data_IF_041248648027
#
_entry.id   IF_041248648027
#
_cell.length_a   1.000
_cell.length_b   1.000
_cell.length_c   1.000
_cell.angle_alpha   90.00
_cell.angle_beta   90.00
_cell.angle_gamma   90.00
#
_symmetry.space_group_name_H-M   'P 1'
#
loop_
_entity.id
_entity.type
_entity.pdbx_description
1 polymer ?
2 non-polymer ?
3 non-polymer ?
4 non-polymer ?
5 water ?
#
# COMPACT_ATOMS: atom_id res chain seq x y z
N UNK A 2 -19.15 -26.00 -20.66
CA UNK A 2 -18.28 -24.93 -20.01
C UNK A 2 -19.08 -23.61 -19.88
N UNK A 3 -18.78 -22.83 -18.83
CA UNK A 3 -19.42 -21.53 -18.57
C UNK A 3 -18.44 -20.64 -17.82
N UNK A 4 -18.64 -19.37 -18.07
CA UNK A 4 -17.80 -18.30 -17.51
C UNK A 4 -18.22 -18.08 -16.06
N UNK A 5 -17.34 -18.42 -15.15
CA UNK A 5 -17.60 -18.24 -13.69
C UNK A 5 -17.14 -16.86 -13.25
N UNK A 6 -16.11 -16.33 -13.92
CA UNK A 6 -15.57 -15.00 -13.57
C UNK A 6 -14.91 -14.43 -14.82
N UNK A 7 -14.98 -13.12 -14.99
CA UNK A 7 -14.33 -12.47 -16.15
C UNK A 7 -14.12 -11.00 -15.86
N UNK A 8 -12.95 -10.50 -16.22
CA UNK A 8 -12.73 -9.04 -16.26
C UNK A 8 -11.67 -8.77 -17.32
N UNK A 9 -11.68 -7.57 -17.85
CA UNK A 9 -10.69 -7.23 -18.88
C UNK A 9 -10.52 -5.72 -18.85
N UNK A 10 -9.40 -5.25 -19.35
CA UNK A 10 -9.22 -3.81 -19.62
C UNK A 10 -7.77 -3.51 -19.86
N UNK A 11 -7.28 -2.45 -19.23
CA UNK A 11 -5.95 -1.90 -19.56
C UNK A 11 -5.12 -1.79 -18.29
N UNK A 12 -3.88 -2.23 -18.40
CA UNK A 12 -2.91 -2.18 -17.28
C UNK A 12 -1.70 -1.32 -17.68
N UNK A 13 -0.97 -0.87 -16.67
CA UNK A 13 0.35 -0.20 -16.83
C UNK A 13 0.16 1.10 -17.63
N UNK A 14 -0.90 1.85 -17.35
CA UNK A 14 -1.15 3.16 -18.03
C UNK A 14 -0.43 4.23 -17.20
N UNK A 15 0.68 4.73 -17.73
CA UNK A 15 1.45 5.77 -17.00
C UNK A 15 0.77 7.11 -17.23
N UNK A 16 0.58 7.85 -16.17
CA UNK A 16 -0.13 9.17 -16.24
C UNK A 16 0.66 10.20 -15.47
N UNK A 17 0.92 11.36 -16.09
CA UNK A 17 1.48 12.52 -15.40
C UNK A 17 0.48 13.67 -15.52
N UNK A 18 0.36 14.45 -14.46
CA UNK A 18 -0.47 15.68 -14.53
C UNK A 18 0.29 16.80 -13.84
N UNK A 19 0.31 17.98 -14.46
CA UNK A 19 0.88 19.21 -13.84
C UNK A 19 -0.25 20.20 -13.53
N UNK A 20 -0.12 20.84 -12.38
CA UNK A 20 -0.89 22.04 -11.96
C UNK A 20 0.07 23.24 -11.98
N UNK A 21 -0.35 24.33 -12.63
CA UNK A 21 0.48 25.56 -12.79
C UNK A 21 -0.30 26.71 -12.16
N UNK A 22 0.20 27.25 -11.05
CA UNK A 22 -0.35 28.51 -10.48
C UNK A 22 0.24 29.66 -11.31
N UNK A 23 -0.54 30.28 -12.18
CA UNK A 23 -0.05 31.40 -13.06
C UNK A 23 0.28 32.63 -12.21
N UNK A 24 -0.41 32.78 -11.07
CA UNK A 24 -0.19 33.89 -10.11
C UNK A 24 1.23 33.77 -9.52
N UNK A 25 1.58 32.63 -8.92
CA UNK A 25 2.83 32.42 -8.16
C UNK A 25 3.95 31.80 -9.01
N UNK A 26 3.63 31.19 -10.15
CA UNK A 26 4.61 30.44 -10.96
C UNK A 26 4.89 29.06 -10.39
N UNK A 27 4.31 28.73 -9.25
CA UNK A 27 4.54 27.42 -8.57
C UNK A 27 3.83 26.31 -9.38
N UNK A 28 4.59 25.27 -9.74
CA UNK A 28 4.03 24.11 -10.49
C UNK A 28 4.06 22.91 -9.55
N UNK A 29 3.07 22.01 -9.68
CA UNK A 29 2.99 20.80 -8.82
C UNK A 29 2.75 19.63 -9.75
N UNK A 30 3.51 18.56 -9.60
CA UNK A 30 3.35 17.39 -10.51
C UNK A 30 2.82 16.17 -9.77
N UNK A 31 2.13 15.35 -10.51
CA UNK A 31 1.56 14.08 -10.00
C UNK A 31 1.89 12.99 -11.02
N UNK A 32 2.37 11.86 -10.58
CA UNK A 32 2.65 10.78 -11.55
C UNK A 32 2.13 9.45 -10.96
N UNK A 33 1.48 8.66 -11.80
CA UNK A 33 0.87 7.38 -11.34
C UNK A 33 0.92 6.34 -12.46
N UNK A 34 0.60 5.11 -12.11
CA UNK A 34 0.37 4.04 -13.08
C UNK A 34 -0.98 3.46 -12.78
N UNK A 35 -1.83 3.33 -13.79
CA UNK A 35 -3.25 3.01 -13.57
C UNK A 35 -3.59 1.72 -14.27
N UNK A 36 -4.42 0.90 -13.59
CA UNK A 36 -5.06 -0.29 -14.18
C UNK A 36 -6.55 -0.18 -13.98
N UNK A 37 -7.32 -0.42 -15.06
CA UNK A 37 -8.80 -0.46 -14.97
C UNK A 37 -9.24 -1.77 -15.60
N UNK A 38 -9.95 -2.60 -14.84
CA UNK A 38 -10.55 -3.87 -15.35
C UNK A 38 -12.06 -3.80 -15.12
N UNK A 39 -12.83 -4.12 -16.15
CA UNK A 39 -14.31 -4.03 -16.10
C UNK A 39 -14.89 -5.44 -15.99
N UNK A 40 -16.05 -5.52 -15.34
CA UNK A 40 -16.90 -6.73 -15.30
C UNK A 40 -18.31 -6.35 -15.76
N UNK A 41 -19.04 -7.31 -16.25
CA UNK A 41 -20.49 -7.11 -16.50
C UNK A 41 -21.00 -8.19 -17.41
N UNK A 42 -21.94 -7.83 -18.27
CA UNK A 42 -22.57 -8.78 -19.18
C UNK A 42 -21.64 -8.90 -20.37
N UNK A 43 -20.48 -9.55 -20.17
CA UNK A 43 -19.42 -9.60 -21.21
C UNK A 43 -19.08 -11.05 -21.60
N UNK A 44 -19.73 -12.05 -21.01
CA UNK A 44 -19.39 -13.48 -21.25
C UNK A 44 -19.42 -13.82 -22.75
N UNK A 45 -20.29 -13.21 -23.58
CA UNK A 45 -20.38 -13.59 -25.01
C UNK A 45 -19.11 -13.22 -25.76
N UNK A 46 -18.30 -12.27 -25.27
CA UNK A 46 -17.01 -11.95 -25.93
C UNK A 46 -16.11 -13.18 -25.83
N UNK A 47 -16.25 -13.93 -24.75
CA UNK A 47 -15.44 -15.15 -24.48
C UNK A 47 -16.02 -16.35 -25.23
N UNK A 48 -17.34 -16.49 -25.17
CA UNK A 48 -18.03 -17.75 -25.61
C UNK A 48 -18.43 -17.73 -27.08
N UNK A 49 -18.69 -16.57 -27.68
CA UNK A 49 -19.42 -16.40 -28.96
C UNK A 49 -18.64 -15.44 -29.89
N UNK A 50 -17.44 -15.02 -29.52
CA UNK A 50 -16.66 -14.05 -30.31
C UNK A 50 -17.49 -12.79 -30.54
N UNK A 51 -18.26 -12.38 -29.54
CA UNK A 51 -19.14 -11.19 -29.63
C UNK A 51 -18.38 -9.97 -29.10
N UNK A 52 -17.68 -9.24 -29.97
CA UNK A 52 -16.88 -8.08 -29.50
C UNK A 52 -17.79 -6.89 -29.22
N UNK A 53 -19.11 -6.96 -29.50
CA UNK A 53 -20.01 -5.79 -29.28
C UNK A 53 -20.04 -5.42 -27.80
N UNK A 54 -19.79 -6.39 -26.92
CA UNK A 54 -19.83 -6.12 -25.46
C UNK A 54 -18.48 -5.63 -24.95
N UNK A 55 -17.46 -5.49 -25.81
CA UNK A 55 -16.13 -5.04 -25.33
C UNK A 55 -16.02 -3.51 -25.51
N UNK A 56 -15.91 -2.82 -24.39
CA UNK A 56 -15.33 -1.45 -24.33
C UNK A 56 -13.82 -1.63 -24.53
N UNK A 57 -13.28 -1.34 -25.71
CA UNK A 57 -11.86 -1.60 -26.03
C UNK A 57 -10.96 -1.06 -24.92
N UNK A 58 -9.94 -1.83 -24.56
CA UNK A 58 -8.93 -1.39 -23.57
C UNK A 58 -8.32 -0.08 -24.09
N UNK A 59 -8.16 0.08 -25.40
CA UNK A 59 -7.62 1.36 -25.96
C UNK A 59 -8.52 2.52 -25.56
N UNK A 60 -9.84 2.33 -25.62
CA UNK A 60 -10.86 3.33 -25.21
C UNK A 60 -10.80 3.58 -23.72
N UNK A 61 -10.58 2.54 -22.91
CA UNK A 61 -10.39 2.66 -21.44
C UNK A 61 -9.14 3.51 -21.19
N UNK A 62 -8.07 3.27 -21.92
CA UNK A 62 -6.83 4.10 -21.83
C UNK A 62 -7.22 5.57 -22.16
N UNK A 63 -7.89 5.83 -23.28
CA UNK A 63 -8.30 7.22 -23.64
C UNK A 63 -9.06 7.83 -22.48
N UNK A 64 -9.96 7.04 -21.87
CA UNK A 64 -10.86 7.51 -20.80
C UNK A 64 -10.05 7.87 -19.56
N UNK A 65 -8.99 7.13 -19.25
CA UNK A 65 -8.15 7.48 -18.10
C UNK A 65 -7.58 8.88 -18.34
N UNK A 66 -7.01 9.16 -19.51
CA UNK A 66 -6.40 10.49 -19.78
C UNK A 66 -7.46 11.59 -19.77
N UNK A 67 -8.64 11.34 -20.34
CA UNK A 67 -9.76 12.33 -20.37
C UNK A 67 -10.21 12.63 -18.93
N UNK A 68 -10.36 11.61 -18.10
CA UNK A 68 -10.79 11.77 -16.69
C UNK A 68 -9.75 12.62 -15.98
N UNK A 69 -8.46 12.32 -16.16
CA UNK A 69 -7.38 13.06 -15.52
C UNK A 69 -7.39 14.51 -16.02
N UNK A 70 -7.74 14.77 -17.27
CA UNK A 70 -7.82 16.14 -17.79
C UNK A 70 -8.98 16.90 -17.11
N UNK A 71 -10.10 16.24 -16.82
CA UNK A 71 -11.37 16.93 -16.46
C UNK A 71 -11.61 16.87 -14.95
N UNK A 72 -10.71 16.28 -14.16
CA UNK A 72 -10.94 16.00 -12.73
C UNK A 72 -9.63 16.05 -11.98
N UNK A 73 -9.69 16.20 -10.64
CA UNK A 73 -8.50 16.08 -9.81
C UNK A 73 -7.94 14.66 -9.92
N UNK A 74 -6.61 14.55 -9.88
CA UNK A 74 -5.96 13.22 -9.79
C UNK A 74 -5.59 12.89 -8.34
N UNK A 75 -5.87 13.81 -7.41
CA UNK A 75 -5.52 13.70 -5.99
C UNK A 75 -6.76 14.04 -5.17
N UNK A 76 -7.00 13.38 -4.02
CA UNK A 76 -6.28 12.17 -3.61
C UNK A 76 -6.63 11.04 -4.56
N UNK A 77 -5.77 10.01 -4.68
CA UNK A 77 -6.02 8.90 -5.62
C UNK A 77 -7.31 8.14 -5.33
N UNK A 78 -7.73 8.11 -4.06
CA UNK A 78 -9.02 7.49 -3.68
C UNK A 78 -10.17 8.18 -4.46
N UNK A 79 -10.12 9.49 -4.61
CA UNK A 79 -11.16 10.27 -5.33
C UNK A 79 -11.03 9.98 -6.83
N UNK A 80 -9.82 10.13 -7.38
CA UNK A 80 -9.62 9.91 -8.84
C UNK A 80 -10.13 8.51 -9.22
N UNK A 81 -9.77 7.49 -8.43
CA UNK A 81 -10.18 6.10 -8.69
C UNK A 81 -11.70 5.95 -8.67
N UNK A 82 -12.36 6.63 -7.72
CA UNK A 82 -13.83 6.57 -7.50
C UNK A 82 -14.54 7.24 -8.70
N UNK A 83 -14.04 8.38 -9.15
CA UNK A 83 -14.57 9.08 -10.36
C UNK A 83 -14.45 8.19 -11.57
N UNK A 84 -13.26 7.64 -11.81
CA UNK A 84 -13.01 6.79 -12.98
C UNK A 84 -13.90 5.54 -12.95
N UNK A 85 -14.00 4.85 -11.81
CA UNK A 85 -14.77 3.60 -11.75
C UNK A 85 -16.24 3.92 -11.97
N UNK A 86 -16.73 5.03 -11.36
CA UNK A 86 -18.15 5.41 -11.48
C UNK A 86 -18.46 5.69 -12.95
N UNK A 87 -17.55 6.37 -13.66
CA UNK A 87 -17.77 6.66 -15.10
C UNK A 87 -18.12 5.39 -15.88
N UNK A 88 -17.36 4.32 -15.70
CA UNK A 88 -17.59 3.09 -16.50
C UNK A 88 -18.94 2.44 -16.17
N UNK A 89 -19.35 2.36 -14.90
CA UNK A 89 -20.62 1.65 -14.56
C UNK A 89 -21.81 2.54 -14.93
N UNK A 90 -21.65 3.87 -14.95
CA UNK A 90 -22.74 4.80 -15.36
C UNK A 90 -22.82 4.90 -16.89
N UNK A 91 -21.69 4.97 -17.60
CA UNK A 91 -21.71 5.24 -19.06
C UNK A 91 -22.24 4.03 -19.78
N UNK A 92 -21.87 2.82 -19.34
CA UNK A 92 -22.14 1.56 -20.05
C UNK A 92 -23.18 0.76 -19.27
N UNK A 93 -24.39 0.58 -19.83
CA UNK A 93 -25.46 -0.12 -19.05
C UNK A 93 -25.01 -1.54 -18.67
N UNK A 94 -24.32 -2.22 -19.57
CA UNK A 94 -23.95 -3.65 -19.45
C UNK A 94 -22.68 -3.87 -18.61
N UNK A 95 -21.99 -2.80 -18.22
CA UNK A 95 -20.80 -2.87 -17.30
C UNK A 95 -21.30 -2.65 -15.88
N UNK A 96 -21.04 -3.59 -14.98
CA UNK A 96 -21.62 -3.58 -13.63
C UNK A 96 -20.54 -3.44 -12.55
N UNK A 97 -19.25 -3.58 -12.91
CA UNK A 97 -18.17 -3.32 -11.93
C UNK A 97 -16.92 -2.78 -12.63
N UNK A 98 -16.26 -1.84 -11.97
CA UNK A 98 -14.99 -1.27 -12.45
C UNK A 98 -13.97 -1.38 -11.31
N UNK A 99 -12.85 -2.00 -11.62
CA UNK A 99 -11.75 -2.27 -10.66
C UNK A 99 -10.59 -1.38 -11.04
N UNK A 100 -10.30 -0.36 -10.21
CA UNK A 100 -9.29 0.68 -10.50
C UNK A 100 -8.15 0.54 -9.51
N UNK A 101 -6.97 0.19 -10.01
CA UNK A 101 -5.74 0.15 -9.19
C UNK A 101 -4.84 1.33 -9.61
N UNK A 102 -4.37 2.08 -8.64
CA UNK A 102 -3.47 3.23 -8.91
C UNK A 102 -2.26 3.12 -7.99
N UNK A 103 -1.09 3.22 -8.60
CA UNK A 103 0.22 3.35 -7.94
C UNK A 103 0.64 4.80 -8.12
N UNK A 104 0.89 5.49 -7.02
CA UNK A 104 1.33 6.91 -7.04
C UNK A 104 2.85 6.92 -6.80
N UNK A 105 3.56 7.62 -7.68
CA UNK A 105 5.04 7.73 -7.69
C UNK A 105 5.43 9.03 -6.98
N UNK A 106 6.51 9.04 -6.21
CA UNK A 106 6.91 10.23 -5.46
C UNK A 106 7.62 11.26 -6.36
N UNK A 107 7.11 12.49 -6.38
CA UNK A 107 7.84 13.67 -6.93
C UNK A 107 7.82 14.74 -5.83
N UNK A 108 8.87 14.78 -5.04
CA UNK A 108 8.99 15.71 -3.89
C UNK A 108 9.67 17.00 -4.38
N UNK A 109 9.11 18.15 -4.07
CA UNK A 109 9.68 19.45 -4.46
C UNK A 109 11.13 19.53 -3.97
N UNK A 110 12.03 19.92 -4.87
CA UNK A 110 13.44 20.22 -4.52
C UNK A 110 13.55 21.49 -3.66
N UNK A 111 14.38 21.43 -2.63
CA UNK A 111 14.84 22.64 -1.89
C UNK A 111 16.19 23.02 -2.48
N UNK A 112 16.31 24.23 -2.99
CA UNK A 112 17.58 24.74 -3.54
C UNK A 112 18.00 25.93 -2.69
N UNK A 113 19.20 25.87 -2.09
CA UNK A 113 19.70 26.94 -1.19
C UNK A 113 18.65 27.26 -0.11
N UNK A 114 18.01 26.23 0.45
CA UNK A 114 17.05 26.30 1.56
C UNK A 114 15.70 26.89 1.16
N UNK A 115 15.37 26.98 -0.15
CA UNK A 115 14.06 27.50 -0.58
C UNK A 115 13.42 26.48 -1.51
N UNK A 116 12.09 26.25 -1.41
CA UNK A 116 11.40 25.29 -2.27
C UNK A 116 11.42 25.81 -3.71
N UNK A 117 11.86 24.98 -4.63
CA UNK A 117 11.91 25.38 -6.06
C UNK A 117 10.51 25.30 -6.66
N UNK A 118 10.11 26.29 -7.48
CA UNK A 118 8.77 26.29 -8.04
C UNK A 118 8.45 25.19 -9.05
N UNK A 119 9.43 24.50 -9.65
CA UNK A 119 9.12 23.52 -10.74
C UNK A 119 10.16 22.40 -10.90
N UNK A 120 10.89 22.05 -9.85
CA UNK A 120 11.91 20.99 -9.88
C UNK A 120 11.62 19.98 -8.76
N UNK A 121 11.71 18.69 -9.07
CA UNK A 121 11.29 17.61 -8.17
C UNK A 121 12.33 16.48 -8.17
N UNK A 122 12.28 15.69 -7.12
CA UNK A 122 13.20 14.55 -6.93
C UNK A 122 12.39 13.32 -6.51
N UNK A 123 12.72 12.18 -7.11
CA UNK A 123 12.14 10.90 -6.66
C UNK A 123 12.87 10.55 -5.35
N UNK A 124 12.32 10.99 -4.20
CA UNK A 124 13.03 10.94 -2.89
C UNK A 124 12.95 9.54 -2.27
N UNK A 125 12.16 8.63 -2.86
CA UNK A 125 11.92 7.24 -2.38
C UNK A 125 11.19 6.44 -3.47
N UNK A 126 11.45 5.14 -3.67
CA UNK A 126 10.60 4.27 -4.55
C UNK A 126 9.36 3.85 -3.74
N UNK A 127 9.23 4.29 -2.47
CA UNK A 127 7.98 4.14 -1.69
C UNK A 127 6.78 4.61 -2.54
N UNK A 128 5.72 3.82 -2.55
CA UNK A 128 4.47 4.16 -3.27
C UNK A 128 3.31 4.41 -2.28
N UNK A 129 2.35 5.18 -2.76
CA UNK A 129 1.00 5.33 -2.18
C UNK A 129 0.03 4.76 -3.22
N UNK A 130 -0.77 3.77 -2.80
CA UNK A 130 -1.61 3.01 -3.74
C UNK A 130 -3.09 3.14 -3.33
N UNK A 131 -3.96 2.86 -4.30
CA UNK A 131 -5.38 2.61 -4.00
C UNK A 131 -5.85 1.44 -4.84
N UNK A 132 -6.76 0.67 -4.26
CA UNK A 132 -7.63 -0.26 -5.00
C UNK A 132 -9.07 0.23 -4.79
N UNK A 133 -9.73 0.62 -5.87
CA UNK A 133 -11.13 1.15 -5.80
C UNK A 133 -12.00 0.21 -6.62
N UNK A 134 -12.92 -0.49 -5.96
CA UNK A 134 -13.88 -1.41 -6.63
C UNK A 134 -15.24 -0.71 -6.62
N UNK A 135 -15.69 -0.30 -7.79
CA UNK A 135 -17.02 0.36 -7.99
C UNK A 135 -17.98 -0.70 -8.51
N UNK A 136 -18.96 -1.07 -7.67
CA UNK A 136 -19.85 -2.22 -7.97
C UNK A 136 -21.29 -1.68 -8.03
N UNK A 137 -21.89 -1.74 -9.22
CA UNK A 137 -23.22 -1.16 -9.48
C UNK A 137 -24.20 -1.79 -8.47
N UNK A 138 -24.91 -0.95 -7.74
CA UNK A 138 -25.88 -1.41 -6.73
C UNK A 138 -25.23 -1.65 -5.38
N UNK A 139 -23.89 -1.60 -5.27
CA UNK A 139 -23.17 -1.95 -4.00
C UNK A 139 -22.12 -0.90 -3.63
N UNK A 140 -22.11 0.24 -4.26
CA UNK A 140 -21.27 1.38 -3.82
C UNK A 140 -19.82 1.18 -4.21
N UNK A 141 -18.92 1.65 -3.38
CA UNK A 141 -17.48 1.87 -3.68
C UNK A 141 -16.68 1.36 -2.51
N UNK A 142 -15.87 0.32 -2.75
CA UNK A 142 -14.98 -0.31 -1.76
C UNK A 142 -13.57 0.18 -2.04
N UNK A 143 -12.98 0.86 -1.09
CA UNK A 143 -11.63 1.45 -1.24
C UNK A 143 -10.66 0.80 -0.25
N UNK A 144 -9.55 0.28 -0.78
CA UNK A 144 -8.36 -0.06 0.03
C UNK A 144 -7.23 0.90 -0.31
N UNK A 145 -6.69 1.54 0.70
CA UNK A 145 -5.57 2.51 0.56
C UNK A 145 -4.32 1.83 1.10
N UNK A 146 -3.15 2.10 0.53
CA UNK A 146 -1.92 1.46 1.05
C UNK A 146 -0.69 2.34 0.84
N UNK A 147 0.32 2.11 1.66
CA UNK A 147 1.70 2.55 1.39
C UNK A 147 2.52 1.26 1.25
N UNK A 148 3.49 1.26 0.33
CA UNK A 148 4.29 0.06 0.01
C UNK A 148 5.72 0.48 -0.33
N UNK A 149 6.67 -0.42 -0.14
CA UNK A 149 8.06 -0.13 -0.50
C UNK A 149 8.72 0.89 0.42
N UNK A 150 8.26 1.00 1.67
CA UNK A 150 8.86 1.87 2.70
C UNK A 150 9.90 0.99 3.42
N UNK A 151 11.17 1.19 3.11
CA UNK A 151 12.27 0.31 3.57
C UNK A 151 12.98 0.94 4.77
N UNK A 152 13.02 0.21 5.87
CA UNK A 152 13.49 0.80 7.16
C UNK A 152 14.42 -0.19 7.83
N UNK A 153 15.28 0.29 8.71
CA UNK A 153 16.15 -0.60 9.50
C UNK A 153 16.37 0.02 10.87
N UNK A 154 16.37 -0.82 11.92
CA UNK A 154 16.85 -0.33 13.23
C UNK A 154 17.98 -1.28 13.65
N UNK A 155 19.03 -0.71 14.26
CA UNK A 155 20.30 -1.41 14.52
C UNK A 155 20.29 -2.11 15.89
N UNK A 156 19.30 -1.87 16.71
CA UNK A 156 19.14 -2.47 18.07
C UNK A 156 17.68 -2.32 18.49
N UNK A 157 17.31 -2.72 19.70
CA UNK A 157 15.91 -2.64 20.20
C UNK A 157 14.98 -3.48 19.32
N UNK A 158 15.51 -4.63 18.92
CA UNK A 158 14.73 -5.74 18.40
C UNK A 158 15.24 -7.02 19.07
N UNK A 159 14.30 -7.88 19.48
CA UNK A 159 14.52 -9.12 20.25
C UNK A 159 13.73 -10.24 19.60
N UNK A 160 14.14 -11.47 19.78
CA UNK A 160 13.32 -12.63 19.40
C UNK A 160 13.74 -13.83 20.24
N UNK A 161 12.99 -14.03 21.30
CA UNK A 161 13.21 -15.15 22.26
C UNK A 161 11.85 -15.70 22.71
N UNK A 162 11.84 -16.88 23.30
CA UNK A 162 10.60 -17.50 23.82
C UNK A 162 9.78 -18.20 22.75
N UNK A 163 10.32 -18.39 21.54
CA UNK A 163 9.62 -19.12 20.45
C UNK A 163 9.70 -20.61 20.71
N UNK A 164 8.81 -21.36 20.08
CA UNK A 164 8.70 -22.83 20.19
C UNK A 164 10.04 -23.47 19.80
N UNK A 165 10.51 -24.42 20.61
CA UNK A 165 11.77 -25.16 20.34
C UNK A 165 11.47 -26.64 20.31
N UNK A 166 11.79 -27.30 19.22
CA UNK A 166 11.62 -28.77 19.14
C UNK A 166 12.74 -29.32 18.26
N UNK A 167 12.55 -30.53 17.72
CA UNK A 167 13.63 -31.22 16.97
C UNK A 167 13.91 -30.54 15.61
N UNK A 168 13.07 -29.57 15.17
CA UNK A 168 13.28 -28.79 13.91
C UNK A 168 14.04 -27.47 14.16
N UNK A 169 14.30 -27.12 15.42
CA UNK A 169 14.75 -25.78 15.81
C UNK A 169 16.27 -25.72 16.00
N UNK A 170 16.94 -24.83 15.26
CA UNK A 170 18.35 -24.49 15.43
C UNK A 170 18.51 -23.01 15.85
N UNK A 171 17.51 -22.17 15.65
CA UNK A 171 17.68 -20.73 15.82
C UNK A 171 18.04 -20.45 17.29
N UNK A 172 19.07 -19.64 17.53
CA UNK A 172 19.42 -19.15 18.88
C UNK A 172 18.48 -17.99 19.25
N UNK A 173 17.98 -17.99 20.48
CA UNK A 173 17.28 -16.82 21.06
C UNK A 173 18.20 -15.61 21.01
N UNK A 174 17.65 -14.42 20.85
CA UNK A 174 18.44 -13.19 20.90
C UNK A 174 17.68 -12.14 21.68
N UNK A 175 18.43 -11.31 22.38
CA UNK A 175 17.94 -10.12 23.11
C UNK A 175 18.40 -8.84 22.39
N UNK A 176 19.04 -8.93 21.21
CA UNK A 176 19.51 -7.72 20.50
C UNK A 176 19.87 -8.12 19.07
N UNK A 177 19.02 -7.74 18.13
CA UNK A 177 19.26 -8.05 16.71
C UNK A 177 18.90 -6.82 15.89
N UNK A 178 19.34 -6.86 14.63
CA UNK A 178 18.90 -5.90 13.60
C UNK A 178 17.49 -6.26 13.14
N UNK A 179 16.64 -5.25 12.95
CA UNK A 179 15.33 -5.48 12.32
C UNK A 179 15.21 -4.58 11.09
N UNK A 180 14.94 -5.18 9.94
CA UNK A 180 14.78 -4.39 8.68
C UNK A 180 13.61 -4.98 7.90
N UNK A 181 12.78 -4.12 7.32
CA UNK A 181 11.59 -4.58 6.57
C UNK A 181 11.30 -3.61 5.45
N UNK A 182 10.43 -4.07 4.56
CA UNK A 182 9.78 -3.24 3.53
C UNK A 182 8.30 -3.18 3.93
N UNK A 183 7.79 -2.02 4.31
CA UNK A 183 6.43 -1.90 4.89
C UNK A 183 5.42 -1.87 3.76
N UNK A 184 4.50 -2.85 3.77
CA UNK A 184 3.23 -2.87 3.00
C UNK A 184 2.09 -2.75 4.02
N UNK A 185 1.41 -1.61 4.07
CA UNK A 185 0.33 -1.35 5.06
C UNK A 185 -0.92 -0.92 4.28
N UNK A 186 -2.04 -1.60 4.54
CA UNK A 186 -3.32 -1.35 3.82
C UNK A 186 -4.41 -0.99 4.83
N UNK A 187 -5.17 0.06 4.58
CA UNK A 187 -6.34 0.41 5.43
C UNK A 187 -7.57 0.31 4.52
N UNK A 188 -8.56 -0.45 5.01
CA UNK A 188 -9.82 -0.75 4.30
C UNK A 188 -10.89 0.21 4.82
N UNK A 189 -11.45 1.02 3.92
CA UNK A 189 -12.50 2.01 4.27
C UNK A 189 -13.87 1.30 4.40
N UNK A 190 -14.71 1.83 5.27
CA UNK A 190 -16.16 1.58 5.23
C UNK A 190 -16.61 1.70 3.77
N UNK A 191 -17.54 0.83 3.37
CA UNK A 191 -18.25 0.90 2.08
C UNK A 191 -18.83 2.31 1.92
N UNK A 192 -18.62 2.92 0.77
CA UNK A 192 -19.23 4.22 0.43
C UNK A 192 -20.38 3.95 -0.54
N UNK A 193 -21.49 4.68 -0.41
CA UNK A 193 -22.72 4.39 -1.20
C UNK A 193 -22.54 4.78 -2.67
N UNK A 194 -21.61 5.68 -2.94
CA UNK A 194 -21.41 6.26 -4.28
C UNK A 194 -20.40 7.37 -4.24
N UNK A 195 -20.28 8.10 -5.34
CA UNK A 195 -19.27 9.14 -5.47
C UNK A 195 -19.53 10.32 -4.51
N UNK A 196 -20.80 10.69 -4.27
CA UNK A 196 -21.08 11.80 -3.34
C UNK A 196 -20.48 11.47 -1.97
N UNK A 197 -20.65 10.26 -1.47
CA UNK A 197 -20.15 9.94 -0.10
C UNK A 197 -18.61 9.94 -0.10
N UNK A 198 -17.97 9.44 -1.16
CA UNK A 198 -16.49 9.54 -1.25
C UNK A 198 -16.07 11.01 -1.19
N UNK A 199 -16.70 11.86 -2.02
CA UNK A 199 -16.39 13.30 -2.04
C UNK A 199 -16.57 13.91 -0.64
N UNK A 200 -17.58 13.51 0.13
CA UNK A 200 -17.85 14.12 1.47
C UNK A 200 -16.68 13.83 2.42
N UNK A 201 -15.82 12.84 2.13
CA UNK A 201 -14.74 12.43 3.05
C UNK A 201 -13.35 12.76 2.51
N UNK A 202 -13.25 13.57 1.45
CA UNK A 202 -12.01 13.73 0.68
C UNK A 202 -10.83 14.10 1.57
N UNK A 203 -10.92 15.09 2.49
CA UNK A 203 -9.75 15.42 3.32
C UNK A 203 -9.22 14.24 4.15
N UNK A 204 -10.08 13.26 4.42
CA UNK A 204 -9.68 12.11 5.28
C UNK A 204 -8.65 11.22 4.58
N UNK A 205 -8.58 11.25 3.24
CA UNK A 205 -7.71 10.29 2.50
C UNK A 205 -6.25 10.66 2.75
N UNK A 206 -5.84 11.90 2.45
CA UNK A 206 -4.45 12.38 2.69
C UNK A 206 -4.15 12.30 4.18
N UNK A 207 -5.09 12.72 5.04
CA UNK A 207 -4.85 12.72 6.50
C UNK A 207 -4.58 11.30 7.00
N UNK A 208 -5.34 10.32 6.54
CA UNK A 208 -5.22 8.92 7.04
C UNK A 208 -3.93 8.31 6.49
N UNK A 209 -3.55 8.63 5.23
CA UNK A 209 -2.27 8.13 4.69
C UNK A 209 -1.14 8.69 5.58
N UNK A 210 -1.22 9.98 5.91
CA UNK A 210 -0.16 10.64 6.70
C UNK A 210 -0.11 9.96 8.08
N UNK A 211 -1.27 9.72 8.69
CA UNK A 211 -1.34 9.03 10.00
C UNK A 211 -0.70 7.64 9.91
N UNK A 212 -1.07 6.85 8.90
CA UNK A 212 -0.55 5.48 8.74
C UNK A 212 0.99 5.55 8.67
N UNK A 213 1.53 6.48 7.89
CA UNK A 213 3.00 6.55 7.70
C UNK A 213 3.66 6.96 9.01
N UNK A 214 3.13 7.98 9.69
CA UNK A 214 3.68 8.54 10.94
C UNK A 214 3.69 7.46 12.01
N UNK A 215 2.58 6.76 12.15
CA UNK A 215 2.42 5.69 13.17
C UNK A 215 3.40 4.56 12.82
N UNK A 216 3.51 4.20 11.54
CA UNK A 216 4.45 3.12 11.14
C UNK A 216 5.86 3.52 11.57
N UNK A 217 6.30 4.73 11.22
CA UNK A 217 7.71 5.15 11.48
C UNK A 217 7.96 5.26 13.00
N UNK A 218 7.06 5.94 13.73
CA UNK A 218 7.28 6.16 15.19
C UNK A 218 7.27 4.82 15.93
N UNK A 219 6.33 3.94 15.60
CA UNK A 219 6.23 2.64 16.31
C UNK A 219 7.46 1.80 16.02
N UNK A 220 7.87 1.71 14.75
CA UNK A 220 9.07 0.94 14.36
C UNK A 220 10.27 1.47 15.17
N UNK A 221 10.43 2.78 15.22
CA UNK A 221 11.61 3.42 15.83
C UNK A 221 11.58 3.28 17.36
N UNK A 222 10.42 3.30 17.98
CA UNK A 222 10.35 3.40 19.47
C UNK A 222 10.00 2.07 20.11
N UNK A 223 9.40 1.13 19.39
CA UNK A 223 9.01 -0.15 20.05
C UNK A 223 10.28 -0.99 20.30
N UNK A 224 10.50 -1.42 21.54
CA UNK A 224 11.58 -2.40 21.84
C UNK A 224 10.98 -3.75 21.48
N UNK A 225 11.17 -4.16 20.23
CA UNK A 225 10.29 -5.12 19.56
C UNK A 225 10.49 -6.53 20.11
N UNK A 226 9.39 -7.18 20.48
CA UNK A 226 9.38 -8.56 20.96
C UNK A 226 9.37 -9.55 19.79
N UNK A 227 8.92 -9.06 18.62
CA UNK A 227 8.74 -9.85 17.38
C UNK A 227 8.19 -8.89 16.33
N UNK A 228 8.23 -9.29 15.07
CA UNK A 228 7.57 -8.48 14.01
C UNK A 228 6.05 -8.47 14.27
N UNK A 229 5.51 -9.61 14.65
CA UNK A 229 4.07 -9.80 14.98
C UNK A 229 3.66 -8.71 15.97
N UNK A 230 4.39 -8.57 17.08
CA UNK A 230 3.92 -7.74 18.20
C UNK A 230 4.02 -6.29 17.78
N UNK A 231 5.06 -5.96 17.01
CA UNK A 231 5.31 -4.57 16.59
C UNK A 231 4.22 -4.12 15.59
N UNK A 232 3.89 -4.94 14.60
CA UNK A 232 2.91 -4.56 13.55
C UNK A 232 1.51 -4.44 14.16
N UNK A 233 1.21 -5.26 15.17
CA UNK A 233 -0.10 -5.21 15.84
C UNK A 233 -0.26 -3.81 16.45
N UNK A 234 0.81 -3.29 17.10
CA UNK A 234 0.73 -1.95 17.74
C UNK A 234 0.50 -0.87 16.68
N UNK A 235 1.13 -1.01 15.51
CA UNK A 235 0.93 -0.01 14.44
C UNK A 235 -0.55 -0.02 14.06
N UNK A 236 -1.10 -1.22 13.81
CA UNK A 236 -2.47 -1.40 13.28
C UNK A 236 -3.50 -0.84 14.28
N UNK A 237 -3.32 -1.12 15.57
CA UNK A 237 -4.29 -0.70 16.61
C UNK A 237 -4.25 0.84 16.72
N UNK A 238 -3.09 1.49 16.59
CA UNK A 238 -3.03 2.96 16.70
C UNK A 238 -3.72 3.59 15.48
N UNK A 239 -3.53 3.03 14.28
CA UNK A 239 -4.16 3.62 13.07
C UNK A 239 -5.68 3.48 13.17
N UNK A 240 -6.19 2.33 13.61
CA UNK A 240 -7.66 2.13 13.82
C UNK A 240 -8.21 3.15 14.83
N UNK A 241 -7.44 3.47 15.87
CA UNK A 241 -7.87 4.38 16.96
C UNK A 241 -7.99 5.80 16.40
N UNK A 242 -7.34 6.10 15.28
CA UNK A 242 -7.21 7.50 14.79
C UNK A 242 -8.12 7.74 13.58
N UNK A 243 -8.83 6.73 13.07
CA UNK A 243 -9.76 6.98 11.95
C UNK A 243 -10.93 6.01 12.01
N UNK A 244 -12.10 6.49 12.43
CA UNK A 244 -13.28 5.63 12.66
C UNK A 244 -13.84 5.10 11.33
N UNK A 245 -13.53 5.76 10.20
CA UNK A 245 -14.06 5.32 8.88
C UNK A 245 -13.27 4.16 8.27
N UNK A 246 -12.14 3.77 8.88
CA UNK A 246 -11.37 2.53 8.58
C UNK A 246 -12.03 1.34 9.29
N UNK A 247 -12.19 0.21 8.63
CA UNK A 247 -12.66 -1.02 9.28
C UNK A 247 -11.49 -1.91 9.69
N UNK A 248 -10.50 -2.08 8.81
CA UNK A 248 -9.34 -2.95 9.08
C UNK A 248 -8.05 -2.29 8.66
N UNK A 249 -6.95 -2.70 9.31
CA UNK A 249 -5.57 -2.32 8.92
C UNK A 249 -4.80 -3.63 8.74
N UNK A 250 -4.20 -3.80 7.57
CA UNK A 250 -3.43 -5.02 7.26
C UNK A 250 -1.95 -4.65 7.11
N UNK A 251 -1.05 -5.45 7.67
CA UNK A 251 0.40 -5.29 7.43
C UNK A 251 0.90 -6.58 6.80
N UNK A 252 1.80 -6.43 5.85
CA UNK A 252 2.58 -7.55 5.31
C UNK A 252 4.05 -7.13 5.37
N UNK A 253 4.86 -7.79 6.22
CA UNK A 253 6.25 -7.34 6.53
C UNK A 253 7.23 -8.49 6.35
N UNK A 254 8.21 -8.39 5.44
CA UNK A 254 9.31 -9.33 5.42
C UNK A 254 10.29 -9.06 6.57
N UNK A 255 10.88 -10.12 7.10
CA UNK A 255 11.97 -10.00 8.09
C UNK A 255 13.26 -10.17 7.29
N UNK A 256 13.90 -9.05 6.93
CA UNK A 256 15.10 -9.01 6.06
C UNK A 256 16.34 -9.19 6.94
N UNK A 257 16.92 -10.36 6.92
CA UNK A 257 17.89 -10.80 7.95
C UNK A 257 19.25 -10.15 7.72
N UNK A 258 19.92 -9.81 8.81
CA UNK A 258 21.31 -9.34 8.87
C UNK A 258 22.02 -10.31 9.82
N UNK A 259 22.82 -11.21 9.26
CA UNK A 259 23.45 -12.27 10.07
C UNK A 259 24.76 -11.80 10.64
N UNK A 260 25.02 -12.19 11.89
CA UNK A 260 26.37 -12.02 12.46
C UNK A 260 27.39 -12.87 11.68
N UNK A 261 28.64 -12.42 11.72
CA UNK A 261 29.77 -13.13 11.04
C UNK A 261 30.82 -13.45 12.11
N UNK A 262 30.99 -14.72 12.39
CA UNK A 262 32.01 -15.20 13.34
C UNK A 262 33.36 -15.12 12.64
N UNK A 263 34.24 -14.24 13.12
CA UNK A 263 35.61 -14.05 12.58
C UNK A 263 36.67 -14.60 13.56
N UNK A 264 36.27 -15.38 14.57
CA UNK A 264 37.17 -15.81 15.67
C UNK A 264 38.24 -16.75 15.11
N UNK A 265 37.98 -17.40 13.97
CA UNK A 265 38.97 -18.26 13.28
C UNK A 265 40.16 -17.44 12.76
N UNK A 266 39.99 -16.11 12.63
CA UNK A 266 41.03 -15.22 12.09
C UNK A 266 41.60 -14.35 13.19
N UNK A 267 42.80 -14.69 13.69
CA UNK A 267 43.52 -13.87 14.70
C UNK A 267 42.62 -13.61 15.93
N UNK A 268 41.69 -14.52 16.26
CA UNK A 268 40.77 -14.37 17.41
C UNK A 268 39.88 -13.13 17.34
N UNK A 269 39.63 -12.60 16.13
CA UNK A 269 38.77 -11.40 16.01
C UNK A 269 37.40 -11.70 16.62
N UNK A 270 36.90 -10.75 17.40
CA UNK A 270 35.61 -10.81 18.11
C UNK A 270 34.60 -9.90 17.39
N UNK A 271 33.64 -10.54 16.73
CA UNK A 271 32.62 -9.86 15.92
C UNK A 271 31.24 -10.49 16.16
N UNK A 272 31.03 -11.13 17.31
CA UNK A 272 29.70 -11.71 17.64
C UNK A 272 29.20 -11.08 18.95
N UNK A 273 27.89 -11.18 19.18
CA UNK A 273 27.27 -10.65 20.40
C UNK A 273 27.59 -9.18 20.62
N UNK A 274 28.05 -8.83 21.80
CA UNK A 274 28.31 -7.40 22.13
C UNK A 274 29.43 -6.85 21.24
N UNK A 275 30.24 -7.70 20.60
CA UNK A 275 31.34 -7.20 19.74
C UNK A 275 30.95 -7.20 18.26
N UNK A 276 29.69 -7.47 17.92
CA UNK A 276 29.24 -7.56 16.49
C UNK A 276 29.25 -6.17 15.85
N UNK A 277 30.04 -5.97 14.80
CA UNK A 277 30.10 -4.67 14.09
C UNK A 277 29.79 -4.91 12.61
N UNK A 278 30.33 -5.98 12.06
CA UNK A 278 30.18 -6.31 10.62
C UNK A 278 29.20 -7.50 10.46
N UNK A 279 28.14 -7.31 9.65
CA UNK A 279 27.05 -8.28 9.41
C UNK A 279 26.95 -8.57 7.92
N UNK A 280 26.37 -9.71 7.59
CA UNK A 280 26.08 -10.11 6.20
C UNK A 280 24.58 -9.96 5.97
N UNK A 281 24.13 -8.92 5.25
CA UNK A 281 22.72 -8.85 4.81
C UNK A 281 22.39 -10.07 3.93
N UNK A 282 21.27 -10.74 4.19
CA UNK A 282 20.79 -11.93 3.46
C UNK A 282 19.69 -11.48 2.48
N UNK A 283 19.90 -11.71 1.19
CA UNK A 283 18.88 -11.37 0.16
C UNK A 283 17.68 -12.32 0.28
N UNK A 284 17.95 -13.59 0.52
CA UNK A 284 16.90 -14.61 0.73
C UNK A 284 17.54 -15.75 1.51
N UNK A 285 16.73 -16.62 2.18
CA UNK A 285 15.29 -16.44 2.33
C UNK A 285 14.97 -15.30 3.31
N UNK A 286 13.69 -15.06 3.58
CA UNK A 286 13.26 -14.04 4.57
C UNK A 286 12.04 -14.56 5.32
N UNK A 287 11.90 -14.12 6.57
CA UNK A 287 10.63 -14.24 7.28
C UNK A 287 9.56 -13.43 6.57
N UNK A 288 8.32 -13.86 6.67
CA UNK A 288 7.15 -13.08 6.16
C UNK A 288 6.05 -13.16 7.21
N UNK A 289 5.60 -12.01 7.69
CA UNK A 289 4.65 -11.88 8.82
C UNK A 289 3.49 -11.01 8.34
N UNK A 290 2.27 -11.49 8.53
CA UNK A 290 1.04 -10.81 8.04
C UNK A 290 -0.01 -10.76 9.17
N UNK A 291 -0.78 -9.71 9.19
CA UNK A 291 -2.02 -9.73 9.99
C UNK A 291 -2.96 -8.64 9.54
N UNK A 292 -4.24 -8.93 9.77
CA UNK A 292 -5.35 -7.97 9.55
C UNK A 292 -6.00 -7.75 10.90
N UNK A 293 -6.04 -6.50 11.32
CA UNK A 293 -6.56 -6.07 12.62
C UNK A 293 -7.84 -5.28 12.37
N UNK A 294 -8.88 -5.59 13.13
CA UNK A 294 -10.17 -4.88 13.12
C UNK A 294 -10.55 -4.48 14.53
N UNK A 295 -11.75 -3.95 14.72
CA UNK A 295 -12.19 -3.57 16.09
C UNK A 295 -12.95 -4.78 16.66
N UNK A 296 -12.80 -4.98 17.97
CA UNK A 296 -13.40 -6.10 18.73
C UNK A 296 -14.91 -5.88 18.84
N UNK A 297 -15.64 -6.97 19.07
CA UNK A 297 -17.01 -6.94 19.65
C UNK A 297 -17.16 -8.07 20.68
N UNK A 298 -16.04 -8.65 21.15
CA UNK A 298 -16.04 -9.64 22.26
C UNK A 298 -16.43 -8.92 23.56
N UNK A 299 -17.43 -9.45 24.27
CA UNK A 299 -18.00 -8.88 25.54
C UNK A 299 -17.65 -9.79 26.74
N UNK A 300 -17.43 -11.09 26.48
CA UNK A 300 -16.98 -12.16 27.43
C UNK A 300 -15.69 -12.84 26.92
N UNK A 301 -14.96 -13.49 27.84
CA UNK A 301 -13.65 -14.19 27.62
C UNK A 301 -12.74 -13.28 26.79
N UNK A 302 -12.56 -12.05 27.27
CA UNK A 302 -11.79 -10.98 26.56
C UNK A 302 -10.33 -11.41 26.54
#
# INVERSE_FOLDING_TARGET
MSAVKAARYGKDNVRVYKVHKDEKTGVQTVYEMTVCVLLEGEIETSYTKADNSVIVAADSIKNTIYITAKQNPVTPPELFGSILGTHFIEKYNHIHAAHVNIVCHRWTRMDIDGKPHPHSFIRDSEEKRNVQVDVVEGKGIDIKSSLSGLTVLKSTNSQFWGFLRDEYTTLKETWDRILSTDVDATWQWKNFSGLQEVRSHVPKFDATWATAREVTLKTFAEDNSASVQATMYKMAEQILARQQLIETVEYSLPNKHYFEIDLSWHKGLQNTGKNAEVFAPQSDPNGLIKCTVGRSSLKSKL
#
